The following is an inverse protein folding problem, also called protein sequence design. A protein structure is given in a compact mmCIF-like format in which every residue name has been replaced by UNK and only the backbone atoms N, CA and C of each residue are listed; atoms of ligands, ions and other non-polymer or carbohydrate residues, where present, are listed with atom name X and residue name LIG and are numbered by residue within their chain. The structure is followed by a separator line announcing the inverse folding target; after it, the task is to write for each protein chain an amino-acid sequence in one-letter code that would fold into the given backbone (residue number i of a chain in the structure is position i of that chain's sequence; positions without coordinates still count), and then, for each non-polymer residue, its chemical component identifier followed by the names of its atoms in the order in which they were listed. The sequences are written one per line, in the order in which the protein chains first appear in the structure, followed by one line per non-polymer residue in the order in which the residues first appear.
data_IF_024485120417
#
_entry.id   IF_024485120417
#
_cell.length_a   1.000
_cell.length_b   1.000
_cell.length_c   1.000
_cell.angle_alpha   90.00
_cell.angle_beta   90.00
_cell.angle_gamma   90.00
#
_symmetry.space_group_name_H-M   'P 1'
#
loop_
_entity.id
_entity.type
_entity.pdbx_description
1 polymer ?
#
# COMPACT_ATOMS: atom_id res chain seq x y z
N UNK A 1 -6.60 -24.99 -22.51
CA UNK A 1 -5.93 -23.59 -22.54
C UNK A 1 -4.99 -23.67 -21.27
N UNK A 2 -3.70 -24.54 -21.42
CA UNK A 2 -2.86 -24.34 -22.60
C UNK A 2 -1.84 -23.12 -22.27
N UNK A 3 -0.86 -23.16 -22.30
CA UNK A 3 0.85 -22.49 -21.56
C UNK A 3 0.88 -21.27 -22.39
N UNK A 4 1.47 -19.85 -22.07
CA UNK A 4 2.51 -19.23 -22.99
C UNK A 4 3.70 -20.09 -23.58
N UNK A 5 4.03 -19.66 -24.44
CA UNK A 5 4.90 -19.23 -24.99
C UNK A 5 5.73 -18.96 -26.38
N UNK A 6 5.94 -17.55 -26.80
CA UNK A 6 6.54 -17.17 -28.15
C UNK A 6 7.52 -16.15 -27.68
N UNK A 7 8.81 -16.46 -28.50
CA UNK A 7 10.31 -15.78 -27.96
C UNK A 7 9.92 -14.68 -29.52
N UNK A 8 10.30 -13.51 -28.78
CA UNK A 8 10.89 -12.49 -29.71
C UNK A 8 12.76 -11.97 -29.39
N UNK A 9 13.01 -12.41 -30.73
CA UNK A 9 14.67 -12.42 -30.83
C UNK A 9 15.12 -10.84 -30.26
N UNK A 10 15.82 -10.52 -29.57
CA UNK A 10 16.92 -9.11 -29.27
C UNK A 10 17.55 -8.91 -30.30
N UNK A 11 17.81 -8.33 -30.78
CA UNK A 11 18.99 -7.46 -31.62
C UNK A 11 19.88 -6.51 -30.90
N UNK A 12 21.51 -7.25 -30.79
CA UNK A 12 22.38 -6.54 -30.64
C UNK A 12 22.45 -5.13 -31.45
N UNK A 13 22.29 -3.63 -31.27
CA UNK A 13 24.03 -2.44 -31.72
C UNK A 13 24.66 -2.79 -30.50
N UNK A 14 25.70 -2.67 -30.92
CA UNK A 14 26.76 -2.04 -29.82
C UNK A 14 27.04 -0.08 -30.08
N UNK A 15 27.27 0.48 -29.01
CA UNK A 15 27.76 1.08 -28.93
C UNK A 15 29.03 1.27 -27.73
N UNK A 16 29.98 1.57 -27.93
CA UNK A 16 31.58 1.54 -27.79
C UNK A 16 31.68 2.66 -26.60
N UNK A 17 32.74 2.69 -25.64
CA UNK A 17 33.42 3.16 -24.53
C UNK A 17 33.95 4.36 -25.17
N UNK A 18 33.44 5.49 -24.01
CA UNK A 18 34.08 6.63 -23.92
C UNK A 18 33.57 6.91 -22.53
N UNK A 19 34.59 6.57 -20.97
CA UNK A 19 34.43 7.69 -19.60
C UNK A 19 35.30 8.83 -20.01
N UNK A 20 35.57 10.44 -19.29
CA UNK A 20 34.97 10.10 -17.91
C UNK A 20 34.44 11.17 -17.57
N UNK A 21 33.21 11.22 -16.28
CA UNK A 21 33.85 12.57 -15.08
C UNK A 21 33.05 12.29 -14.08
N UNK A 22 34.00 12.33 -12.87
CA UNK A 22 33.33 12.11 -11.53
C UNK A 22 32.42 13.21 -11.31
N UNK A 23 31.78 14.19 -11.71
CA UNK A 23 30.72 15.40 -11.32
C UNK A 23 29.04 15.03 -11.71
N UNK A 24 28.78 14.31 -11.97
CA UNK A 24 27.38 13.82 -11.83
C UNK A 24 26.75 13.23 -10.53
N UNK A 25 27.16 12.95 -9.48
CA UNK A 25 26.76 12.21 -8.66
C UNK A 25 26.22 12.90 -7.40
N UNK A 26 26.39 14.56 -7.63
CA UNK A 26 26.04 15.65 -6.24
C UNK A 26 24.66 16.05 -7.05
N UNK A 27 24.61 15.69 -8.32
CA UNK A 27 23.48 16.55 -8.93
C UNK A 27 22.24 15.49 -8.82
N UNK A 28 22.95 14.26 -9.15
CA UNK A 28 21.82 13.09 -9.31
C UNK A 28 20.81 13.12 -7.95
N UNK A 29 22.00 13.32 -6.97
CA UNK A 29 20.99 12.97 -5.24
C UNK A 29 20.26 14.24 -5.03
N UNK A 30 20.80 15.35 -5.44
CA UNK A 30 19.78 16.54 -5.14
C UNK A 30 18.60 16.41 -6.00
N UNK A 31 18.79 15.81 -7.18
CA UNK A 31 17.48 15.57 -8.37
C UNK A 31 16.80 14.62 -7.37
N UNK A 32 17.09 13.18 -6.98
CA UNK A 32 16.22 12.36 -6.46
C UNK A 32 15.79 12.96 -4.66
N UNK A 33 16.40 13.46 -4.13
CA UNK A 33 16.02 14.15 -2.89
C UNK A 33 14.24 14.93 -2.87
N UNK A 34 14.54 16.09 -4.65
CA UNK A 34 13.62 17.07 -5.05
C UNK A 34 12.60 15.91 -5.64
N UNK A 35 12.61 14.40 -6.20
CA UNK A 35 12.25 13.65 -6.59
C UNK A 35 11.22 13.34 -5.66
N UNK A 36 11.80 12.69 -4.61
CA UNK A 36 10.99 12.50 -2.92
C UNK A 36 9.69 13.72 -3.01
N UNK A 37 10.56 15.28 -2.83
CA UNK A 37 9.38 16.20 -2.35
C UNK A 37 8.57 16.62 -3.45
N UNK A 38 8.37 15.92 -4.50
CA UNK A 38 7.84 16.84 -5.82
C UNK A 38 6.77 15.81 -6.01
N UNK A 39 6.73 14.42 -5.44
CA UNK A 39 6.01 13.60 -5.08
C UNK A 39 5.21 13.43 -3.99
N UNK A 40 5.42 15.00 -3.03
CA UNK A 40 4.48 15.32 -1.81
C UNK A 40 3.69 16.54 -2.05
N UNK A 41 4.25 17.21 -3.04
CA UNK A 41 4.29 18.46 -3.87
C UNK A 41 3.44 19.12 -5.13
N UNK A 42 2.22 17.68 -5.58
CA UNK A 42 1.98 18.45 -6.84
C UNK A 42 0.20 17.66 -6.93
N UNK A 43 -0.91 18.31 -6.42
CA UNK A 43 -1.98 18.67 -7.32
C UNK A 43 -2.79 17.27 -7.04
N UNK A 44 -3.87 17.32 -5.74
CA UNK A 44 -5.17 17.75 -5.83
C UNK A 44 -6.06 16.46 -6.52
N UNK A 45 -5.30 15.27 -6.37
CA UNK A 45 -6.02 14.16 -6.58
C UNK A 45 -5.15 12.64 -5.84
N UNK A 46 -6.13 11.99 -5.30
CA UNK A 46 -5.90 10.22 -4.65
C UNK A 46 -5.33 10.13 -3.27
N UNK A 47 -5.58 11.22 -2.28
CA UNK A 47 -5.38 10.58 -0.75
C UNK A 47 -6.69 9.59 -0.80
N UNK A 48 -7.91 10.18 -0.96
CA UNK A 48 -9.24 9.28 -0.86
C UNK A 48 -9.18 7.99 -1.84
N UNK A 49 -8.77 8.32 -2.82
CA UNK A 49 -8.52 7.26 -4.20
C UNK A 49 -8.04 6.27 -3.74
N UNK A 50 -6.56 6.62 -3.01
CA UNK A 50 -5.38 5.55 -2.19
C UNK A 50 -6.30 4.78 -0.83
N UNK A 51 -6.92 5.39 -0.37
CA UNK A 51 -7.68 4.94 0.90
C UNK A 51 -8.21 3.61 0.51
N UNK A 52 -9.24 4.39 -0.92
CA UNK A 52 -9.96 3.07 -1.43
C UNK A 52 -9.92 2.12 -1.85
N UNK A 53 -8.37 2.17 -2.79
CA UNK A 53 -7.48 0.80 -2.95
C UNK A 53 -7.54 0.28 -2.41
N UNK A 54 -6.82 0.74 -1.31
CA UNK A 54 -6.43 -0.02 -0.07
C UNK A 54 -7.38 -0.92 0.39
N UNK A 55 -8.59 -0.22 0.51
CA UNK A 55 -9.98 -1.37 0.73
C UNK A 55 -10.55 -2.25 0.31
N UNK A 56 -9.98 -1.79 -1.58
CA UNK A 56 -10.55 -3.14 -2.08
C UNK A 56 -9.62 -4.24 -2.21
N UNK A 57 -8.24 -4.03 -1.64
CA UNK A 57 -7.22 -4.81 -1.77
C UNK A 57 -7.40 -5.39 0.11
N UNK A 58 -8.09 -5.03 0.84
CA UNK A 58 -8.66 -5.61 1.45
C UNK A 58 -7.52 -5.51 2.84
N UNK A 59 -6.46 -4.31 2.64
CA UNK A 59 -5.80 -3.55 3.16
C UNK A 59 -6.10 -2.80 4.22
N UNK A 60 -6.89 -3.25 5.49
CA UNK A 60 -7.98 -2.52 6.31
C UNK A 60 -6.78 -1.39 7.05
N UNK A 61 -5.71 -2.11 7.79
CA UNK A 61 -4.88 -1.33 8.68
C UNK A 61 -4.47 -0.20 7.75
N UNK A 62 -3.67 0.02 6.87
CA UNK A 62 -3.04 0.76 5.69
C UNK A 62 -4.04 1.86 5.40
N UNK A 63 -5.49 1.19 5.30
CA UNK A 63 -6.09 1.75 5.02
C UNK A 63 -6.76 3.21 5.65
N UNK A 64 -6.83 2.61 7.19
CA UNK A 64 -7.37 3.08 8.86
C UNK A 64 -5.93 4.05 9.08
N UNK A 65 -4.82 3.94 8.85
CA UNK A 65 -3.55 4.90 9.54
C UNK A 65 -3.40 5.86 8.05
N UNK A 66 -3.97 5.40 6.85
CA UNK A 66 -3.85 6.86 5.67
C UNK A 66 -4.83 7.68 5.71
N UNK A 67 -6.11 7.05 5.96
CA UNK A 67 -7.23 7.72 6.39
C UNK A 67 -7.19 9.06 8.08
N UNK A 68 -6.53 8.17 9.32
CA UNK A 68 -6.29 8.98 10.06
C UNK A 68 -5.39 10.04 10.34
N UNK A 69 -4.42 9.77 9.23
CA UNK A 69 -3.64 11.23 8.84
C UNK A 69 -4.02 12.19 8.50
N UNK A 70 -4.66 11.59 6.80
CA UNK A 70 -5.39 12.74 6.13
C UNK A 70 -6.45 13.31 7.26
N UNK A 71 -7.08 13.00 7.92
CA UNK A 71 -7.84 13.47 8.51
C UNK A 71 -7.13 14.73 9.26
N UNK A 72 -6.22 14.20 10.08
CA UNK A 72 -5.17 14.93 10.48
C UNK A 72 -5.15 16.58 10.07
N UNK A 73 -4.55 15.86 8.90
CA UNK A 73 -4.11 17.06 8.34
C UNK A 73 -4.98 17.82 7.25
N UNK A 74 -6.29 17.69 7.03
CA UNK A 74 -7.40 18.44 7.02
C UNK A 74 -7.71 18.93 7.97
N UNK A 75 -8.22 18.60 9.32
CA UNK A 75 -8.17 19.60 10.33
C UNK A 75 -7.25 20.49 10.58
N UNK A 76 -5.59 20.31 10.35
CA UNK A 76 -4.39 21.04 10.40
C UNK A 76 -4.49 22.24 9.25
N UNK A 77 -5.40 21.76 7.98
CA UNK A 77 -5.70 22.64 6.46
C UNK A 77 -6.86 23.63 6.93
N UNK A 78 -7.59 23.81 8.42
CA UNK A 78 -9.10 24.06 8.07
C UNK A 78 -9.96 23.63 7.06
N UNK A 79 -10.16 22.42 6.56
CA UNK A 79 -10.27 21.88 5.34
C UNK A 79 -11.80 21.10 6.63
N UNK A 80 -12.63 21.54 7.09
CA UNK A 80 -13.88 20.86 7.45
C UNK A 80 -14.59 20.00 6.83
N UNK A 81 -14.95 20.08 6.00
CA UNK A 81 -15.70 19.00 5.09
C UNK A 81 -15.07 18.14 4.85
N UNK A 82 -13.86 18.24 4.53
CA UNK A 82 -13.02 16.87 4.12
C UNK A 82 -12.67 16.26 5.22
N UNK A 83 -12.49 17.22 6.51
CA UNK A 83 -12.08 16.20 7.78
C UNK A 83 -13.97 15.53 8.20
N UNK A 84 -14.23 16.06 8.25
CA UNK A 84 -15.62 15.30 8.22
C UNK A 84 -16.05 14.22 7.09
N UNK A 85 -15.97 14.02 5.89
CA UNK A 85 -16.11 13.13 5.14
C UNK A 85 -15.24 12.15 5.54
N UNK A 86 -14.03 12.15 5.80
CA UNK A 86 -12.78 11.37 6.06
C UNK A 86 -12.66 10.43 7.77
N UNK A 87 -13.61 11.52 8.56
CA UNK A 87 -14.27 10.53 9.48
C UNK A 87 -15.11 10.13 9.80
N UNK A 88 -16.40 10.13 8.58
CA UNK A 88 -17.44 8.98 8.55
C UNK A 88 -16.89 7.94 7.49
N UNK A 89 -15.85 7.91 6.60
CA UNK A 89 -14.79 6.88 6.12
C UNK A 89 -14.00 5.97 6.92
N UNK A 90 -13.52 6.50 7.73
CA UNK A 90 -13.16 6.38 8.54
C UNK A 90 -13.73 4.86 9.95
N UNK A 91 -15.01 5.51 10.23
CA UNK A 91 -15.66 4.57 11.10
C UNK A 91 -16.38 3.39 9.79
N UNK A 92 -16.22 3.71 8.72
CA UNK A 92 -16.78 2.35 7.98
C UNK A 92 -15.38 1.69 7.91
N UNK A 93 -14.40 2.05 7.73
CA UNK A 93 -12.90 1.18 7.30
C UNK A 93 -12.49 0.17 9.12
N UNK A 94 -12.54 1.03 10.04
CA UNK A 94 -12.66 0.20 11.48
C UNK A 94 -13.57 -0.79 11.71
N UNK A 95 -14.56 -0.81 11.55
CA UNK A 95 -15.42 -2.08 11.14
C UNK A 95 -15.46 -3.13 10.42
N UNK A 96 -14.81 -2.64 9.03
CA UNK A 96 -14.54 -3.46 8.67
C UNK A 96 -12.97 -4.67 8.90
N UNK A 97 -11.97 -3.68 9.65
CA UNK A 97 -10.91 -4.10 10.17
C UNK A 97 -11.00 -5.10 11.71
N UNK A 98 -11.97 -4.42 12.14
CA UNK A 98 -12.39 -5.47 13.70
C UNK A 98 -13.44 -6.67 13.05
N UNK A 99 -13.86 -6.54 11.99
CA UNK A 99 -14.18 -8.11 11.07
C UNK A 99 -13.64 -8.76 10.89
N UNK A 100 -12.21 -8.34 10.11
CA UNK A 100 -11.77 -9.30 9.34
C UNK A 100 -10.34 -10.10 10.74
N UNK A 101 -9.78 -8.76 11.59
CA UNK A 101 -9.27 -9.40 12.74
C UNK A 101 -10.36 -10.19 13.34
N UNK A 102 -11.60 -10.67 13.82
CA UNK A 102 -12.87 -11.27 14.49
C UNK A 102 -12.44 -12.43 13.58
N UNK A 103 -12.84 -12.45 12.29
CA UNK A 103 -12.45 -13.63 11.12
C UNK A 103 -11.45 -14.69 11.59
N UNK A 104 -10.26 -13.52 11.53
CA UNK A 104 -9.39 -14.13 11.48
C UNK A 104 -8.58 -15.11 12.56
N UNK A 105 -9.04 -14.26 13.56
CA UNK A 105 -9.04 -15.48 15.16
C UNK A 105 -9.94 -16.11 15.42
N UNK A 106 -11.13 -15.99 15.07
CA UNK A 106 -12.19 -17.54 15.18
C UNK A 106 -11.52 -18.72 14.08
N UNK A 107 -10.90 -18.28 12.99
CA UNK A 107 -10.04 -18.81 11.89
C UNK A 107 -9.19 -20.01 12.80
N UNK A 108 -8.13 -18.86 13.31
CA UNK A 108 -7.17 -19.83 14.25
C UNK A 108 -7.66 -20.29 15.02
N UNK A 109 -8.63 -20.08 16.12
CA UNK A 109 -9.24 -20.48 16.92
C UNK A 109 -9.49 -22.19 17.26
N UNK A 110 -10.09 -21.98 15.46
CA UNK A 110 -10.68 -23.61 14.82
C UNK A 110 -9.94 -24.32 14.94
N UNK A 111 -8.81 -24.03 14.50
CA UNK A 111 -7.79 -24.81 13.41
C UNK A 111 -6.65 -25.11 14.76
N UNK A 112 -6.27 -24.43 16.06
CA UNK A 112 -5.62 -24.97 16.76
C UNK A 112 -6.63 -25.94 17.84
N UNK A 113 -8.21 -25.85 17.81
CA UNK A 113 -8.84 -27.07 18.57
C UNK A 113 -9.29 -28.41 17.30
N UNK A 114 -8.85 -28.31 16.30
CA UNK A 114 -9.16 -29.16 15.56
C UNK A 114 -7.70 -29.89 15.83
N UNK A 115 -6.49 -29.06 15.41
CA UNK A 115 -5.09 -29.80 16.07
C UNK A 115 -5.21 -30.92 18.02
N UNK A 116 -5.65 -30.09 18.23
CA UNK A 116 -6.02 -30.55 19.74
C UNK A 116 -6.63 -31.71 19.93
N UNK A 117 -7.86 -31.83 19.44
CA UNK A 117 -9.28 -32.67 19.09
C UNK A 117 -8.08 -34.13 18.35
N UNK A 118 -7.85 -34.07 17.31
CA UNK A 118 -6.83 -34.96 16.41
C UNK A 118 -5.41 -35.52 17.73
N UNK A 119 -5.51 -34.81 18.86
CA UNK A 119 -4.41 -35.46 19.65
C UNK A 119 -4.83 -36.38 20.78
N UNK A 120 -6.24 -35.80 21.23
CA UNK A 120 -7.35 -36.14 22.32
C UNK A 120 -7.73 -37.62 21.60
N UNK A 121 -8.45 -37.83 20.64
CA UNK A 121 -9.02 -38.71 20.17
C UNK A 121 -7.91 -40.02 19.67
N UNK A 122 -6.47 -39.97 19.35
CA UNK A 122 -5.88 -40.84 18.76
C UNK A 122 -5.40 -42.21 19.69
N UNK A 123 -5.87 -41.90 20.87
CA UNK A 123 -5.51 -43.39 22.00
C UNK A 123 -6.88 -44.48 21.70
#
# INVERSE_FOLDING_TARGET
MEFCLSMAKKSLKEIDDSAPDTLTSRKVKRKAAKAKEQRQQDGGDDTMSRVALLCQEMCWRDAVLLCRKAHAQAMADGKEDTAMSLSMALQKIERSLRRQMAASYIAAAKDMLQKEYLLDVGQ
#
